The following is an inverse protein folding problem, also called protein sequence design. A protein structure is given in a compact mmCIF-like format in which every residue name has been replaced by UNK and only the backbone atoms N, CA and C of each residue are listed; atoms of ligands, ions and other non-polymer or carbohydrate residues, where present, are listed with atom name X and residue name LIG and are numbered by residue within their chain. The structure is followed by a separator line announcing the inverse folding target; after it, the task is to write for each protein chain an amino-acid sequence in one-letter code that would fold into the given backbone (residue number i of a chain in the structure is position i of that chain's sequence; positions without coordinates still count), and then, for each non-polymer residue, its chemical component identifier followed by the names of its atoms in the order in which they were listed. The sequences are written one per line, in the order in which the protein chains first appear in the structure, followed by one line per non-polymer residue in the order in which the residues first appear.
data_IF_313657994022
#
_entry.id   IF_313657994022
#
_cell.length_a   1.000
_cell.length_b   1.000
_cell.length_c   1.000
_cell.angle_alpha   90.00
_cell.angle_beta   90.00
_cell.angle_gamma   90.00
#
_symmetry.space_group_name_H-M   'P 1'
#
loop_
_entity.id
_entity.type
_entity.pdbx_description
1 polymer ?
#
# COMPACT_ATOMS: atom_id res chain seq x y z
N UNK A 1 -26.75 40.60 -54.11
CA UNK A 1 -26.42 39.75 -55.36
C UNK A 1 -25.25 38.25 -54.77
N UNK A 2 -25.01 37.06 -55.07
CA UNK A 2 -24.19 35.72 -54.94
C UNK A 2 -23.11 36.08 -54.97
N UNK A 3 -22.47 35.17 -53.81
CA UNK A 3 -21.52 33.89 -53.51
C UNK A 3 -20.30 34.11 -54.20
N UNK A 4 -19.07 33.65 -53.92
CA UNK A 4 -18.53 32.13 -53.80
C UNK A 4 -17.20 31.80 -53.29
N UNK A 5 -16.88 31.04 -52.48
CA UNK A 5 -15.73 30.55 -52.08
C UNK A 5 -14.21 31.45 -52.21
N UNK A 6 -13.41 30.95 -51.98
CA UNK A 6 -12.36 29.99 -51.21
C UNK A 6 -10.96 30.24 -50.18
N UNK A 7 -11.08 30.27 -48.91
CA UNK A 7 -10.24 29.50 -48.33
C UNK A 7 -8.75 29.28 -48.16
N UNK A 8 -7.91 29.18 -46.92
CA UNK A 8 -6.80 28.70 -46.68
C UNK A 8 -5.70 29.76 -46.57
N UNK A 9 -4.87 29.82 -45.26
CA UNK A 9 -4.57 29.03 -44.27
C UNK A 9 -3.91 30.30 -43.46
N UNK A 10 -4.22 29.85 -41.91
CA UNK A 10 -3.58 30.53 -40.77
C UNK A 10 -3.05 29.60 -39.77
N UNK A 11 -1.99 29.27 -39.66
CA UNK A 11 -1.50 28.24 -38.46
C UNK A 11 -1.80 29.03 -36.94
N UNK A 12 -2.60 27.41 -36.42
CA UNK A 12 -2.75 27.52 -35.59
C UNK A 12 -3.24 26.28 -34.48
N UNK A 13 -1.70 25.51 -35.06
CA UNK A 13 -1.71 23.64 -34.10
C UNK A 13 -2.20 24.72 -32.79
N UNK A 14 -3.73 24.23 -31.90
CA UNK A 14 -4.02 23.99 -31.07
C UNK A 14 -4.22 22.53 -31.08
N UNK A 15 -3.18 21.97 -30.26
CA UNK A 15 -3.12 20.44 -29.49
C UNK A 15 -4.22 20.74 -28.59
N UNK A 16 -5.79 20.39 -28.93
CA UNK A 16 -6.91 19.97 -27.94
C UNK A 16 -6.22 18.69 -26.91
N UNK A 17 -6.47 18.83 -26.34
CA UNK A 17 -6.54 17.76 -24.99
C UNK A 17 -7.67 16.94 -24.81
N UNK A 18 -7.60 15.75 -25.52
CA UNK A 18 -8.57 15.42 -25.52
C UNK A 18 -8.34 14.54 -24.27
N UNK A 19 -9.11 14.91 -22.94
CA UNK A 19 -9.35 13.97 -21.59
C UNK A 19 -10.75 13.83 -22.28
N UNK A 20 -10.97 12.80 -22.31
CA UNK A 20 -12.32 12.35 -22.62
C UNK A 20 -13.06 11.85 -21.01
N UNK A 21 -13.58 12.64 -20.24
CA UNK A 21 -13.67 12.01 -19.23
C UNK A 21 -15.15 11.44 -19.15
N UNK A 22 -15.04 9.64 -19.41
CA UNK A 22 -16.03 9.18 -19.17
C UNK A 22 -16.43 9.20 -17.87
N UNK A 23 -18.18 9.75 -18.02
CA UNK A 23 -18.59 10.10 -16.90
C UNK A 23 -18.46 8.43 -15.90
N UNK A 24 -18.10 8.36 -14.98
CA UNK A 24 -18.19 7.48 -14.01
C UNK A 24 -19.57 6.85 -13.66
N UNK A 25 -19.88 5.82 -14.08
CA UNK A 25 -21.35 5.64 -13.55
C UNK A 25 -21.29 5.51 -11.88
N UNK A 26 -22.42 5.98 -11.45
CA UNK A 26 -22.27 6.21 -10.06
C UNK A 26 -22.51 4.76 -9.18
N UNK A 27 -21.16 4.13 -8.58
CA UNK A 27 -21.63 2.83 -8.37
C UNK A 27 -22.35 2.71 -6.98
N UNK A 28 -23.21 2.24 -7.17
CA UNK A 28 -24.29 2.82 -5.86
C UNK A 28 -23.80 1.32 -4.50
N UNK A 29 -23.16 2.16 -3.75
CA UNK A 29 -22.20 1.04 -2.32
C UNK A 29 -23.80 0.64 -1.37
N UNK A 30 -23.56 -0.33 -0.74
CA UNK A 30 -24.72 -0.83 0.24
C UNK A 30 -24.25 0.13 1.85
N UNK A 31 -25.99 0.26 1.63
CA UNK A 31 -26.62 0.93 2.55
C UNK A 31 -25.85 1.34 4.01
N UNK A 32 -24.99 0.51 4.69
CA UNK A 32 -24.32 0.94 5.74
C UNK A 32 -22.99 1.52 5.15
N UNK A 33 -22.33 1.78 3.91
CA UNK A 33 -21.19 2.31 3.26
C UNK A 33 -21.95 3.63 2.95
N UNK A 34 -23.27 3.84 2.77
CA UNK A 34 -23.86 5.38 2.77
C UNK A 34 -24.18 6.19 4.02
N UNK A 35 -24.51 5.56 4.42
CA UNK A 35 -24.68 6.00 6.11
C UNK A 35 -23.33 6.36 6.72
N UNK A 36 -22.34 5.36 6.47
CA UNK A 36 -20.38 5.86 6.83
C UNK A 36 -20.41 6.77 5.94
N UNK A 37 -20.35 7.14 5.14
CA UNK A 37 -20.70 8.58 4.13
C UNK A 37 -20.65 9.75 4.81
N UNK A 38 -21.93 9.95 4.93
CA UNK A 38 -22.82 10.88 4.97
C UNK A 38 -22.26 11.49 6.20
N UNK A 39 -21.42 10.80 7.32
CA UNK A 39 -20.51 11.28 8.34
C UNK A 39 -19.28 12.11 8.04
N UNK A 40 -18.97 11.94 6.77
CA UNK A 40 -17.13 12.39 6.09
C UNK A 40 -17.72 13.30 5.64
N UNK A 41 -16.89 14.07 5.17
CA UNK A 41 -17.26 15.27 4.44
C UNK A 41 -16.20 14.91 3.30
N UNK A 42 -16.09 14.48 1.88
CA UNK A 42 -15.07 14.46 0.95
C UNK A 42 -14.21 15.39 0.53
N UNK A 43 -14.64 16.86 0.76
CA UNK A 43 -13.76 17.72 0.38
C UNK A 43 -12.87 18.26 1.34
N UNK A 44 -13.48 18.40 2.65
CA UNK A 44 -12.44 18.97 3.78
C UNK A 44 -11.58 17.78 3.94
N UNK A 45 -10.03 18.28 4.33
CA UNK A 45 -9.39 17.88 4.62
C UNK A 45 -9.05 17.56 6.38
N UNK A 46 -8.55 16.38 7.00
CA UNK A 46 -8.89 16.55 8.31
C UNK A 46 -7.66 16.34 8.97
N UNK A 47 -7.61 17.21 10.02
CA UNK A 47 -5.97 17.04 10.88
C UNK A 47 -6.24 15.49 11.69
N UNK A 48 -4.79 15.21 11.23
CA UNK A 48 -4.51 13.42 11.84
C UNK A 48 -5.04 13.05 12.98
N UNK A 49 -5.51 13.76 13.84
CA UNK A 49 -6.26 13.53 15.52
C UNK A 49 -7.73 12.79 15.31
N UNK A 50 -8.19 14.07 14.61
CA UNK A 50 -10.00 13.97 14.21
C UNK A 50 -10.39 12.94 12.98
N UNK A 51 -8.84 12.60 11.93
CA UNK A 51 -9.09 11.87 11.03
C UNK A 51 -9.20 10.66 11.48
N UNK A 52 -8.23 10.07 12.92
CA UNK A 52 -7.99 8.95 13.15
C UNK A 52 -9.52 8.28 14.13
N UNK A 53 -10.21 9.74 15.04
CA UNK A 53 -11.35 9.19 15.62
C UNK A 53 -12.71 8.75 14.26
N UNK A 54 -12.27 9.96 13.46
CA UNK A 54 -13.51 9.42 12.28
C UNK A 54 -13.24 8.01 11.94
N UNK A 55 -11.83 7.51 11.22
CA UNK A 55 -11.58 6.40 10.67
C UNK A 55 -12.14 4.98 11.25
N UNK A 56 -12.10 5.33 13.13
CA UNK A 56 -12.91 4.29 13.88
C UNK A 56 -14.22 4.31 13.69
N UNK A 57 -15.02 5.21 13.74
CA UNK A 57 -16.39 5.37 13.38
C UNK A 57 -16.94 4.94 12.22
N UNK A 58 -16.21 5.07 11.47
CA UNK A 58 -16.77 4.80 10.03
C UNK A 58 -16.20 3.23 9.07
N UNK A 59 -16.10 2.84 10.17
CA UNK A 59 -15.83 1.03 9.77
C UNK A 59 -17.24 0.51 9.97
N UNK A 60 -17.23 -0.01 8.87
CA UNK A 60 -18.13 -1.06 8.05
C UNK A 60 -18.38 -2.39 8.56
N UNK A 61 -16.55 -2.82 8.84
CA UNK A 61 -16.02 -4.23 9.20
C UNK A 61 -16.68 -4.87 10.18
N UNK A 62 -17.17 -6.03 10.18
CA UNK A 62 -17.37 -6.76 11.36
C UNK A 62 -16.21 -7.38 12.39
N UNK A 63 -15.51 -6.92 12.05
CA UNK A 63 -13.72 -8.04 12.36
C UNK A 63 -12.95 -6.38 12.54
N UNK A 64 -12.14 -6.81 13.24
CA UNK A 64 -10.93 -5.66 13.41
C UNK A 64 -10.03 -5.57 12.34
N UNK A 65 -10.73 -4.30 11.48
CA UNK A 65 -9.77 -4.48 10.15
C UNK A 65 -8.42 -3.63 10.61
N UNK A 66 -7.50 -3.84 9.47
CA UNK A 66 -6.74 -3.10 8.97
C UNK A 66 -7.03 -1.27 8.46
N UNK A 67 -6.38 -0.11 9.07
CA UNK A 67 -6.22 0.63 8.89
C UNK A 67 -4.97 1.13 7.81
N UNK A 68 -5.45 1.81 6.63
CA UNK A 68 -4.53 1.69 5.77
C UNK A 68 -4.67 3.69 5.54
N UNK A 69 -3.24 3.67 4.79
CA UNK A 69 -2.69 4.81 4.30
C UNK A 69 -2.76 4.55 2.63
N UNK A 70 -3.09 6.10 1.95
CA UNK A 70 -3.14 6.10 0.93
C UNK A 70 -2.40 7.49 0.13
N UNK A 71 -0.66 7.14 0.01
CA UNK A 71 -0.39 8.26 -0.89
C UNK A 71 -0.08 8.11 -2.04
N UNK A 72 -0.41 9.58 -2.59
CA UNK A 72 -0.22 9.80 -3.99
C UNK A 72 1.26 10.31 -3.67
N UNK A 73 2.14 10.09 -4.10
CA UNK A 73 3.76 10.92 -4.48
C UNK A 73 3.41 11.70 -6.10
N UNK A 74 4.15 12.62 -5.53
CA UNK A 74 4.62 13.96 -6.65
C UNK A 74 5.48 13.17 -7.30
N UNK A 75 6.90 12.77 -7.17
CA UNK A 75 7.86 11.94 -8.05
C UNK A 75 8.46 10.80 -7.38
N UNK A 76 9.02 10.03 -8.24
CA UNK A 76 9.66 8.66 -7.82
C UNK A 76 9.24 7.64 -7.81
N UNK A 77 9.76 6.55 -8.10
CA UNK A 77 9.22 4.99 -7.11
C UNK A 77 10.37 4.70 -5.98
N UNK A 78 9.30 4.64 -4.94
CA UNK A 78 9.68 4.03 -3.68
C UNK A 78 9.87 2.60 -3.67
N UNK A 79 10.67 1.65 -3.03
CA UNK A 79 11.14 0.35 -2.44
C UNK A 79 12.02 0.35 -1.42
N UNK A 80 11.35 0.70 0.08
CA UNK A 80 11.98 0.89 1.28
C UNK A 80 11.16 -0.30 2.52
N UNK A 81 12.25 -0.87 3.24
CA UNK A 81 11.67 -1.56 4.23
C UNK A 81 11.65 -0.92 5.17
N UNK A 82 10.32 -0.50 6.15
CA UNK A 82 10.16 0.36 7.30
C UNK A 82 9.90 -0.53 8.47
N UNK A 83 10.64 -0.40 9.70
CA UNK A 83 10.64 -0.46 10.98
C UNK A 83 9.16 0.15 11.68
N UNK A 84 8.10 -0.39 11.84
CA UNK A 84 7.22 0.22 12.69
C UNK A 84 7.04 0.54 14.22
N UNK A 85 7.16 1.37 14.98
CA UNK A 85 7.77 1.46 15.98
C UNK A 85 6.55 0.95 17.05
N UNK A 86 5.35 0.18 16.87
CA UNK A 86 4.41 -0.04 16.98
C UNK A 86 4.02 -1.29 16.03
N UNK A 87 3.04 -2.13 16.54
CA UNK A 87 2.43 -3.49 16.02
C UNK A 87 1.62 -3.07 14.74
N UNK A 88 1.87 -3.40 14.05
CA UNK A 88 0.77 -3.46 12.88
C UNK A 88 0.14 -4.48 13.14
N UNK A 89 -0.17 -4.77 14.34
CA UNK A 89 -1.11 -6.15 14.27
C UNK A 89 -1.14 -7.58 13.51
N UNK A 90 -0.30 -7.56 12.76
CA UNK A 90 0.10 -9.01 11.88
C UNK A 90 1.17 -9.76 12.12
N UNK A 91 1.61 -10.81 13.19
CA UNK A 91 2.64 -11.04 13.60
C UNK A 91 3.10 -12.22 12.34
N UNK A 92 4.01 -11.71 11.48
CA UNK A 92 4.36 -12.28 10.48
C UNK A 92 5.39 -13.80 10.96
N UNK A 93 5.12 -15.04 10.35
CA UNK A 93 5.85 -16.46 10.35
C UNK A 93 7.26 -15.96 9.48
N UNK A 94 8.33 -16.22 9.77
CA UNK A 94 9.15 -16.27 8.93
C UNK A 94 10.20 -17.37 9.36
N UNK A 95 10.16 -18.13 8.43
CA UNK A 95 11.16 -19.50 7.93
C UNK A 95 12.38 -18.94 7.78
N UNK A 96 13.76 -19.69 8.36
CA UNK A 96 14.93 -20.06 7.25
C UNK A 96 14.58 -20.76 6.62
N UNK A 97 15.62 -20.64 4.92
CA UNK A 97 16.04 -21.75 4.27
C UNK A 97 16.79 -22.89 4.60
N UNK A 98 16.45 -23.61 5.33
CA UNK A 98 17.00 -24.74 5.51
C UNK A 98 16.44 -26.13 4.61
N UNK A 99 17.78 -27.15 4.52
CA UNK A 99 17.26 -28.49 3.76
C UNK A 99 15.90 -29.02 4.75
N UNK A 100 15.71 -28.74 5.81
CA UNK A 100 14.55 -29.13 6.02
C UNK A 100 13.16 -28.28 5.41
N UNK A 101 13.46 -26.98 5.08
CA UNK A 101 12.14 -26.18 4.64
C UNK A 101 12.12 -27.02 3.45
N UNK A 102 13.18 -27.36 2.65
CA UNK A 102 12.94 -28.23 0.93
C UNK A 102 12.07 -29.49 1.19
N UNK A 103 12.10 -30.60 2.03
CA UNK A 103 11.67 -31.19 2.19
C UNK A 103 9.89 -30.98 2.74
N UNK A 104 10.03 -30.11 3.55
CA UNK A 104 8.33 -29.82 3.55
C UNK A 104 7.59 -28.87 2.16
N UNK A 105 8.51 -27.97 2.19
CA UNK A 105 8.22 -27.64 0.24
C UNK A 105 7.58 -28.98 -0.69
N UNK A 106 8.27 -29.78 -0.59
CA UNK A 106 7.76 -30.85 -1.70
C UNK A 106 6.96 -31.56 -1.25
N UNK A 107 6.89 -31.38 0.41
CA UNK A 107 5.34 -32.35 0.59
C UNK A 107 4.16 -30.74 0.82
N UNK A 108 4.65 -30.05 -0.08
CA UNK A 108 3.31 -28.69 0.20
C UNK A 108 2.51 -28.45 1.38
N UNK A 109 3.12 -28.40 2.28
CA UNK A 109 2.78 -27.69 3.73
C UNK A 109 3.46 -26.50 3.53
N UNK A 110 2.98 -25.19 3.56
CA UNK A 110 3.13 -24.10 3.66
C UNK A 110 2.17 -23.15 4.40
N UNK A 111 3.02 -22.70 5.46
CA UNK A 111 2.63 -21.77 6.61
C UNK A 111 3.82 -20.92 7.28
N UNK A 112 4.26 -20.67 6.17
CA UNK A 112 5.15 -19.00 6.48
C UNK A 112 4.56 -18.15 5.71
N UNK A 113 4.85 -16.68 6.16
CA UNK A 113 4.74 -15.48 5.21
C UNK A 113 5.86 -14.80 4.92
N UNK A 114 7.20 -14.86 5.48
CA UNK A 114 8.70 -14.70 4.78
C UNK A 114 9.59 -15.68 4.89
N UNK A 115 9.85 -16.30 3.71
CA UNK A 115 11.04 -16.84 3.90
C UNK A 115 12.67 -16.39 3.24
N UNK A 116 13.32 -15.97 4.59
CA UNK A 116 14.71 -15.56 4.27
C UNK A 116 16.19 -16.74 4.03
N UNK A 117 16.82 -16.71 3.16
CA UNK A 117 17.76 -17.53 2.06
C UNK A 117 18.89 -16.70 2.61
N UNK A 118 20.01 -17.78 2.49
CA UNK A 118 21.14 -17.33 2.33
C UNK A 118 21.70 -17.70 0.79
N UNK A 119 22.45 -16.77 0.03
CA UNK A 119 22.50 -17.22 -1.41
C UNK A 119 22.71 -18.33 -1.96
N UNK A 120 23.47 -19.11 -1.07
CA UNK A 120 24.16 -20.88 -1.44
C UNK A 120 22.64 -21.55 -1.59
N UNK A 121 21.88 -21.02 -1.33
CA UNK A 121 20.03 -21.90 -1.00
C UNK A 121 19.28 -21.97 -2.06
N UNK A 122 19.84 -20.80 -2.94
CA UNK A 122 18.83 -20.10 -3.79
C UNK A 122 18.56 -20.59 -5.42
N UNK A 123 19.84 -21.85 -5.39
CA UNK A 123 20.16 -22.95 -6.79
C UNK A 123 19.00 -23.88 -6.41
N UNK A 124 19.13 -24.30 -4.95
CA UNK A 124 17.92 -25.61 -4.49
C UNK A 124 16.46 -25.42 -4.56
N UNK A 125 16.58 -23.63 -4.37
CA UNK A 125 14.99 -22.86 -4.11
C UNK A 125 14.13 -22.47 -5.55
N UNK A 126 14.84 -22.56 -6.99
CA UNK A 126 14.62 -22.52 -8.14
C UNK A 126 13.34 -23.35 -8.40
N UNK A 127 13.51 -24.93 -8.35
CA UNK A 127 12.42 -25.69 -8.65
C UNK A 127 11.24 -25.57 -8.18
N UNK A 128 11.24 -24.95 -6.63
CA UNK A 128 9.91 -24.29 -6.07
C UNK A 128 9.56 -22.80 -6.28
N UNK A 129 10.03 -22.45 -7.48
CA UNK A 129 9.25 -20.97 -8.09
C UNK A 129 8.10 -21.20 -8.75
N UNK A 130 7.52 -22.10 -9.34
CA UNK A 130 5.94 -22.28 -9.64
C UNK A 130 5.46 -22.03 -8.39
N UNK A 131 5.79 -22.73 -7.28
CA UNK A 131 4.72 -22.62 -6.36
C UNK A 131 4.79 -21.33 -5.13
N UNK A 132 6.27 -21.35 -5.32
CA UNK A 132 5.97 -19.68 -4.69
C UNK A 132 6.50 -18.40 -4.73
N UNK A 133 6.44 -18.62 -6.43
CA UNK A 133 6.71 -17.32 -7.42
C UNK A 133 4.91 -16.84 -6.87
N UNK A 134 3.68 -17.34 -7.31
CA UNK A 134 2.35 -16.87 -7.21
C UNK A 134 2.30 -16.07 -6.15
N UNK A 135 2.54 -17.04 -4.76
CA UNK A 135 2.05 -16.13 -3.40
C UNK A 135 3.18 -15.36 -2.77
N UNK A 136 4.43 -15.00 -4.06
CA UNK A 136 4.91 -13.74 -3.63
C UNK A 136 6.06 -14.30 -2.66
N UNK A 137 6.31 -15.37 -2.16
CA UNK A 137 6.96 -16.22 -1.28
C UNK A 137 8.47 -16.34 -1.18
N UNK A 138 8.87 -15.95 -2.53
CA UNK A 138 10.36 -16.41 -3.24
C UNK A 138 11.22 -15.43 -2.46
N UNK A 139 12.74 -15.70 -2.14
CA UNK A 139 13.16 -14.63 -1.58
C UNK A 139 13.46 -13.98 -3.07
N UNK A 140 13.69 -12.30 -2.39
CA UNK A 140 14.51 -11.51 -3.44
C UNK A 140 15.51 -10.35 -2.46
N UNK A 141 16.44 -9.77 -3.70
CA UNK A 141 17.73 -9.64 -2.93
C UNK A 141 17.13 -7.87 -2.70
N UNK A 142 16.24 -7.21 -3.71
CA UNK A 142 16.01 -6.29 -3.50
C UNK A 142 14.93 -6.03 -2.29
N UNK A 143 14.35 -6.94 -1.58
CA UNK A 143 13.47 -7.04 -0.75
C UNK A 143 14.42 -7.07 0.73
N UNK A 144 16.12 -7.60 0.29
CA UNK A 144 16.52 -7.57 1.61
C UNK A 144 16.24 -9.52 2.14
N UNK A 145 15.54 -9.81 1.98
CA UNK A 145 15.21 -11.12 2.37
C UNK A 145 16.36 -12.32 1.94
N UNK A 146 17.00 -11.98 1.49
CA UNK A 146 18.57 -12.76 0.99
C UNK A 146 19.96 -12.35 1.71
N UNK A 147 20.21 -13.04 2.29
CA UNK A 147 21.62 -12.03 3.63
C UNK A 147 22.04 -13.02 3.98
N UNK A 148 23.33 -13.05 4.07
CA UNK A 148 24.50 -13.64 4.43
C UNK A 148 24.60 -14.39 5.80
N UNK A 149 23.51 -13.69 6.24
CA UNK A 149 23.50 -13.73 8.67
C UNK A 149 21.98 -14.21 8.35
N UNK A 150 21.13 -15.32 8.48
CA UNK A 150 19.49 -15.65 7.72
C UNK A 150 19.18 -15.34 9.51
N UNK A 151 19.71 -14.91 10.28
CA UNK A 151 19.29 -15.21 12.10
C UNK A 151 18.86 -13.50 12.63
N UNK A 152 19.56 -12.99 12.36
CA UNK A 152 19.85 -11.36 12.31
C UNK A 152 18.53 -10.84 11.31
N UNK A 153 18.45 -11.03 10.16
CA UNK A 153 17.48 -11.19 8.94
C UNK A 153 16.07 -11.57 10.14
N UNK A 154 16.18 -12.82 10.14
CA UNK A 154 15.16 -13.56 10.78
C UNK A 154 14.54 -12.65 11.93
N UNK A 155 15.26 -12.12 12.78
CA UNK A 155 14.92 -11.33 13.70
C UNK A 155 14.26 -9.51 13.31
N UNK A 156 14.87 -9.20 12.61
CA UNK A 156 14.59 -8.02 11.61
C UNK A 156 12.75 -7.97 10.84
N UNK A 157 12.90 -9.03 10.13
CA UNK A 157 11.45 -9.52 9.00
C UNK A 157 10.06 -10.11 9.92
N UNK A 158 10.90 -10.98 11.43
CA UNK A 158 9.65 -11.11 12.32
C UNK A 158 9.57 -9.99 12.90
N UNK A 159 10.05 -9.10 13.09
CA UNK A 159 9.36 -7.11 13.77
C UNK A 159 8.40 -7.07 12.35
N UNK A 160 8.49 -5.54 13.27
CA UNK A 160 6.90 -4.73 12.81
C UNK A 160 7.45 -4.14 11.61
N UNK A 161 8.27 -4.65 10.46
CA UNK A 161 8.51 -4.52 8.89
C UNK A 161 7.60 -4.41 7.72
N UNK A 162 7.18 -3.15 7.30
CA UNK A 162 6.23 -2.99 6.51
C UNK A 162 7.36 -2.94 5.05
N UNK A 163 6.98 -2.92 4.14
CA UNK A 163 7.57 -2.73 2.52
C UNK A 163 6.49 -1.56 2.11
N UNK A 164 6.91 -0.60 2.19
CA UNK A 164 6.29 0.36 1.30
C UNK A 164 6.82 0.23 0.05
N UNK A 165 6.24 -0.13 -0.95
CA UNK A 165 6.25 -0.20 -2.13
C UNK A 165 5.33 0.63 -3.04
N UNK A 166 5.56 1.71 -4.60
CA UNK A 166 4.81 2.12 -5.33
C UNK A 166 4.59 1.33 -5.98
N UNK A 167 3.41 1.47 -6.41
CA UNK A 167 2.63 0.93 -7.73
C UNK A 167 3.59 1.16 -9.03
N UNK A 168 3.65 -0.15 -9.81
CA UNK A 168 4.28 0.26 -11.21
C UNK A 168 3.56 1.31 -12.03
N UNK A 169 2.33 1.33 -11.86
CA UNK A 169 1.36 2.28 -12.88
C UNK A 169 1.35 3.61 -13.02
N UNK A 170 1.00 4.08 -11.33
CA UNK A 170 0.46 5.13 -10.71
C UNK A 170 1.90 5.53 -9.66
N UNK A 171 2.09 6.73 -9.25
CA UNK A 171 2.78 7.05 -7.95
C UNK A 171 2.12 7.01 -6.89
N UNK A 172 1.73 5.77 -6.62
CA UNK A 172 0.64 5.43 -5.60
C UNK A 172 1.41 4.33 -4.34
N UNK A 173 1.22 4.26 -3.16
CA UNK A 173 1.44 3.89 -2.35
C UNK A 173 0.64 3.64 -1.65
N UNK A 174 0.62 2.12 -1.10
CA UNK A 174 -0.45 1.83 -0.77
C UNK A 174 -0.06 0.73 1.37
N UNK A 175 -0.26 1.20 2.16
CA UNK A 175 0.66 0.98 3.59
C UNK A 175 -0.38 0.48 4.59
N UNK A 176 0.36 0.13 5.21
CA UNK A 176 -0.91 -0.63 6.46
C UNK A 176 -0.30 0.22 7.93
N UNK A 177 -1.03 1.29 9.01
CA UNK A 177 -0.58 1.95 9.88
C UNK A 177 -0.76 0.49 11.11
N UNK A 178 -1.70 0.32 11.06
CA UNK A 178 -2.23 -0.28 11.93
C UNK A 178 -3.57 -0.92 11.99
N UNK A 179 -4.45 -1.51 13.42
CA UNK A 179 -5.20 -1.93 13.54
C UNK A 179 -6.17 -0.80 14.18
N UNK A 180 -7.58 -1.16 14.01
CA UNK A 180 -8.78 -0.10 14.56
C UNK A 180 -8.82 0.14 16.33
N UNK A 181 -8.79 -1.48 16.88
CA UNK A 181 -8.66 -1.30 18.03
C UNK A 181 -7.20 -1.16 18.58
N UNK A 182 -6.19 -0.71 18.13
CA UNK A 182 -5.49 0.43 18.64
C UNK A 182 -5.07 1.69 19.18
N UNK A 183 -4.87 2.10 20.42
CA UNK A 183 -4.97 3.16 21.13
C UNK A 183 -4.79 4.70 19.59
N UNK A 184 -5.03 5.82 19.82
CA UNK A 184 -4.65 6.44 18.55
C UNK A 184 -3.39 7.24 18.78
N UNK A 185 -2.71 7.26 19.80
CA UNK A 185 -1.39 7.82 19.56
C UNK A 185 -0.28 6.92 19.26
N UNK A 186 -0.50 5.55 18.91
CA UNK A 186 0.30 4.58 18.31
C UNK A 186 0.24 4.81 16.94
N UNK A 187 -1.04 5.13 16.36
CA UNK A 187 -1.81 5.38 14.76
C UNK A 187 -0.55 6.47 14.79
N UNK A 188 -0.83 7.42 14.88
CA UNK A 188 -0.58 8.94 15.15
C UNK A 188 1.20 8.87 14.99
N UNK A 189 1.68 8.31 16.28
CA UNK A 189 3.42 7.97 16.03
C UNK A 189 4.12 6.75 14.86
N UNK A 190 2.76 5.74 14.38
CA UNK A 190 3.12 5.60 13.32
C UNK A 190 2.91 5.83 12.07
N UNK A 191 2.18 6.97 11.70
CA UNK A 191 1.48 7.60 10.99
C UNK A 191 2.80 8.37 10.07
N UNK A 192 3.20 9.40 11.91
CA UNK A 192 4.60 10.39 11.40
C UNK A 192 5.58 9.48 11.13
N UNK A 193 6.14 8.84 11.18
CA UNK A 193 7.15 8.01 11.09
C UNK A 193 7.26 7.37 9.59
N UNK A 194 5.94 7.01 8.81
CA UNK A 194 5.65 6.56 7.63
C UNK A 194 5.98 7.83 6.41
N UNK A 195 5.18 9.06 6.98
CA UNK A 195 5.41 10.57 6.57
C UNK A 195 6.88 11.05 6.51
N UNK A 196 7.62 11.10 7.34
CA UNK A 196 9.09 10.95 7.56
C UNK A 196 10.14 10.41 6.57
N UNK A 197 9.52 9.02 6.28
CA UNK A 197 10.22 8.31 5.71
C UNK A 197 10.05 8.29 4.08
N UNK A 198 9.09 8.54 3.43
CA UNK A 198 8.43 8.88 2.70
C UNK A 198 8.96 9.85 1.86
N UNK A 199 8.91 11.22 2.66
CA UNK A 199 9.45 12.64 2.86
C UNK A 199 8.28 13.37 2.66
N UNK A 200 7.87 13.99 3.42
CA UNK A 200 6.31 15.30 3.72
C UNK A 200 6.58 15.68 1.94
N UNK A 201 7.48 16.23 1.55
CA UNK A 201 7.43 17.09 0.12
C UNK A 201 7.33 16.31 -1.23
N UNK A 202 7.10 14.98 -0.77
CA UNK A 202 7.10 14.05 -1.96
C UNK A 202 5.77 13.80 -2.12
N UNK A 203 4.73 13.69 -0.93
CA UNK A 203 3.20 13.47 -0.83
C UNK A 203 2.20 14.81 -1.29
N UNK A 204 1.43 14.08 -2.21
CA UNK A 204 0.87 15.15 -2.84
C UNK A 204 -0.66 15.05 -2.79
N UNK A 205 -0.94 13.94 -2.11
CA UNK A 205 -2.26 14.00 -1.45
C UNK A 205 -2.18 11.94 -0.46
N UNK A 206 -2.59 12.67 1.05
CA UNK A 206 -2.43 11.22 1.97
C UNK A 206 -4.30 11.45 1.99
N UNK A 207 -4.44 10.04 2.37
CA UNK A 207 -5.75 9.45 2.29
C UNK A 207 -5.73 8.24 3.49
N UNK A 208 -6.34 7.88 4.65
CA UNK A 208 -6.43 7.33 5.19
C UNK A 208 -7.88 6.48 5.53
N UNK A 209 -8.09 5.15 5.08
CA UNK A 209 -9.10 4.63 5.24
C UNK A 209 -9.27 3.21 5.92
N UNK A 210 -10.26 3.07 6.68
CA UNK A 210 -11.02 1.73 7.42
C UNK A 210 -10.97 0.42 6.38
N UNK A 211 -10.91 -0.53 6.50
CA UNK A 211 -11.19 -1.51 5.95
C UNK A 211 -12.94 -1.86 5.44
N UNK A 212 -13.13 -1.72 4.26
CA UNK A 212 -14.49 -1.48 4.05
C UNK A 212 -15.31 0.00 4.17
N UNK A 213 -14.60 1.23 4.91
CA UNK A 213 -14.90 2.30 4.87
C UNK A 213 -14.68 3.10 4.19
N UNK A 214 -15.33 4.74 4.12
CA UNK A 214 -14.75 5.61 3.68
C UNK A 214 -13.78 6.43 3.48
N UNK A 215 -13.38 7.08 2.59
CA UNK A 215 -11.88 7.57 2.59
C UNK A 215 -11.79 8.93 3.02
N UNK A 216 -10.96 9.14 4.22
CA UNK A 216 -10.93 10.18 4.48
C UNK A 216 -9.43 11.31 4.40
N UNK A 217 -9.77 12.28 3.94
CA UNK A 217 -8.06 12.89 3.28
C UNK A 217 -7.72 13.81 4.32
N UNK A 218 -6.03 13.43 3.99
CA UNK A 218 -6.10 13.97 5.96
C UNK A 218 -4.71 14.85 5.10
N UNK A 219 -4.49 16.15 6.37
CA UNK A 219 -3.63 17.03 5.93
C UNK A 219 -2.11 16.48 6.39
N UNK A 220 -1.55 16.59 5.44
CA UNK A 220 -0.05 16.40 5.70
C UNK A 220 1.02 17.57 6.17
N UNK A 221 1.33 17.64 7.14
CA UNK A 221 1.90 19.15 7.26
C UNK A 221 3.44 18.96 6.88
#
# INVERSE_FOLDING_TARGET
MSKTKTKIIDDSIAVKSHTSAIPKTEKVRGKKYQEAKSKVDAEKSYPLPEALQLVKVTSCAKFSGPVQLHLVLIKGSINKVLDLPYASGKTKKVEVASDETITKLQSSKINFDVLIAHPSMMSKLVPFAKVLGPRGLMPNPKNGTISDNPEEAAKKFGGNSLQVKSEAKAPLVHTIIGKIDQPEKELEENFKFITDVVGARNIQKAVIAATMGPAIKVIVA
#
